data_IF_658808560087
#
_entry.id   IF_658808560087
#
_cell.length_a   1.000
_cell.length_b   1.000
_cell.length_c   1.000
_cell.angle_alpha   90.00
_cell.angle_beta   90.00
_cell.angle_gamma   90.00
#
_symmetry.space_group_name_H-M   'P 1'
#
loop_
_entity.id
_entity.type
_entity.pdbx_description
1 polymer ?
#
# COMPACT_ATOMS: atom_id res chain seq x y z
N UNK A 1 10.61 17.81 14.28
CA UNK A 1 11.32 17.46 13.13
C UNK A 1 10.99 15.68 13.30
N UNK A 2 10.82 15.18 12.22
CA UNK A 2 10.63 13.29 12.19
C UNK A 2 11.71 12.46 12.65
N UNK A 3 11.51 11.69 13.60
CA UNK A 3 12.64 10.57 13.38
C UNK A 3 13.64 10.10 12.89
N UNK A 4 14.85 10.16 12.79
CA UNK A 4 15.83 9.28 12.01
C UNK A 4 15.18 8.29 11.35
N UNK A 5 14.68 7.15 12.16
CA UNK A 5 14.16 5.95 11.44
C UNK A 5 13.12 5.98 10.88
N UNK A 6 12.39 7.21 11.05
CA UNK A 6 11.36 7.67 10.11
C UNK A 6 11.15 8.08 8.71
N UNK A 7 12.72 9.01 8.75
CA UNK A 7 13.18 9.23 7.48
C UNK A 7 13.56 8.18 6.63
N UNK A 8 14.24 7.44 7.19
CA UNK A 8 14.46 6.11 6.51
C UNK A 8 13.82 5.32 6.18
N UNK A 9 12.45 4.87 6.45
CA UNK A 9 11.35 3.99 6.10
C UNK A 9 10.54 5.02 5.54
N UNK A 10 10.28 6.14 4.89
CA UNK A 10 9.98 7.16 4.23
C UNK A 10 11.02 7.02 2.82
N UNK A 11 12.15 6.91 2.57
CA UNK A 11 12.97 7.39 1.76
C UNK A 11 13.18 5.31 1.38
N UNK A 12 12.92 4.33 1.87
CA UNK A 12 12.79 2.61 1.45
C UNK A 12 11.40 2.93 0.95
N UNK A 13 10.48 3.69 1.47
CA UNK A 13 9.06 3.44 0.57
C UNK A 13 9.55 4.24 -0.86
N UNK A 14 9.93 5.48 -0.70
CA UNK A 14 10.03 6.25 -1.90
C UNK A 14 10.95 5.50 -3.11
N UNK A 15 12.10 4.17 -2.90
CA UNK A 15 12.92 3.17 -3.42
C UNK A 15 11.94 2.58 -4.13
N UNK A 16 11.41 1.62 -3.52
CA UNK A 16 10.26 0.71 -3.09
C UNK A 16 8.99 1.25 -4.32
N UNK A 17 8.72 2.21 -4.42
CA UNK A 17 7.70 2.94 -5.45
C UNK A 17 8.63 2.88 -6.65
N UNK A 18 9.37 3.72 -6.95
CA UNK A 18 10.40 3.97 -7.94
C UNK A 18 10.66 2.58 -8.59
N UNK A 19 11.14 1.43 -7.80
CA UNK A 19 11.28 -0.02 -8.39
C UNK A 19 10.24 -0.60 -8.74
N UNK A 20 9.22 -0.70 -8.32
CA UNK A 20 7.82 -0.80 -8.60
C UNK A 20 7.27 -0.09 -10.10
N UNK A 21 7.72 1.51 -10.38
CA UNK A 21 7.33 1.70 -11.66
C UNK A 21 8.62 1.20 -12.80
N UNK A 22 9.30 1.03 -12.57
CA UNK A 22 10.35 0.84 -13.61
C UNK A 22 10.19 -1.29 -13.53
N UNK A 23 10.37 -1.64 -12.69
CA UNK A 23 10.34 -3.52 -12.99
C UNK A 23 8.87 -4.32 -12.71
N UNK A 24 7.46 -3.77 -12.37
CA UNK A 24 6.37 -4.37 -12.16
C UNK A 24 6.04 -4.66 -14.01
N UNK A 25 5.91 -5.52 -14.02
CA UNK A 25 4.94 -5.80 -15.31
C UNK A 25 3.98 -4.86 -15.86
N UNK A 26 3.66 -4.74 -16.78
CA UNK A 26 2.17 -4.16 -17.38
C UNK A 26 0.69 -4.85 -16.93
N UNK A 27 0.52 -5.94 -16.96
CA UNK A 27 -0.49 -6.74 -16.13
C UNK A 27 -0.45 -6.83 -14.71
N UNK A 28 0.25 -6.31 -13.91
CA UNK A 28 -0.01 -6.07 -12.38
C UNK A 28 -1.32 -5.17 -12.04
N UNK A 29 -2.01 -5.79 -11.56
CA UNK A 29 -3.13 -5.83 -10.86
C UNK A 29 -3.37 -5.51 -9.27
N UNK A 30 -2.78 -5.70 -8.53
CA UNK A 30 -2.96 -5.83 -6.95
C UNK A 30 -1.04 -5.69 -6.18
N UNK A 31 -0.91 -5.10 -6.09
CA UNK A 31 0.24 -4.80 -4.59
C UNK A 31 -0.25 -4.69 -3.13
N UNK A 32 0.09 -5.72 -2.44
CA UNK A 32 -0.13 -5.38 -0.99
C UNK A 32 1.10 -5.52 -0.03
N UNK A 33 1.12 -3.97 1.03
CA UNK A 33 2.42 -3.68 1.26
C UNK A 33 1.88 -3.97 2.88
N UNK A 34 2.60 -5.20 3.24
CA UNK A 34 2.26 -5.83 4.15
C UNK A 34 3.18 -5.89 5.63
N UNK A 35 4.51 -4.76 5.57
CA UNK A 35 5.22 -4.67 6.42
C UNK A 35 5.15 -2.87 6.80
N UNK A 36 6.24 -2.56 7.64
CA UNK A 36 5.82 -1.09 7.65
C UNK A 36 6.39 -0.34 6.89
N UNK A 37 5.89 -0.11 5.48
CA UNK A 37 6.11 0.68 4.62
C UNK A 37 5.77 2.13 4.84
N UNK A 38 6.12 3.15 4.69
CA UNK A 38 5.83 4.38 5.03
C UNK A 38 5.87 5.56 3.53
N UNK A 39 5.20 5.97 3.22
CA UNK A 39 5.38 7.19 2.16
C UNK A 39 4.98 8.06 2.29
N UNK A 40 5.90 9.26 1.92
CA UNK A 40 5.27 10.64 1.53
C UNK A 40 3.34 11.10 0.77
N UNK A 41 2.63 11.74 1.10
CA UNK A 41 1.82 12.38 0.05
C UNK A 41 2.10 12.10 -1.20
N UNK A 42 3.67 13.00 -1.25
CA UNK A 42 4.02 13.48 -2.94
C UNK A 42 4.38 12.37 -3.51
N UNK A 43 5.10 11.36 -2.87
CA UNK A 43 6.16 9.85 -3.27
C UNK A 43 4.45 9.25 -3.79
N UNK A 44 3.52 9.26 -2.88
CA UNK A 44 2.20 8.18 -3.83
C UNK A 44 1.59 8.75 -4.87
N UNK A 45 1.45 10.34 -4.72
CA UNK A 45 1.20 10.77 -6.06
C UNK A 45 2.12 10.41 -7.27
N UNK A 46 3.49 10.81 -7.03
CA UNK A 46 3.94 10.80 -7.92
C UNK A 46 4.38 8.90 -9.04
N UNK A 47 3.96 8.15 -7.76
CA UNK A 47 3.85 6.39 -7.79
C UNK A 47 2.68 6.57 -9.07
N UNK A 48 1.13 7.06 -8.56
CA UNK A 48 -0.19 6.62 -9.09
C UNK A 48 -0.32 7.72 -10.47
N UNK A 49 0.80 8.60 -10.45
CA UNK A 49 0.84 9.49 -11.62
C UNK A 49 1.41 8.46 -12.77
N UNK A 50 2.54 8.06 -12.36
CA UNK A 50 3.00 7.27 -13.29
C UNK A 50 2.43 5.61 -13.69
N UNK A 51 1.66 4.87 -12.61
CA UNK A 51 0.75 4.32 -12.81
C UNK A 51 -0.29 3.86 -14.12
N UNK A 52 -0.18 5.72 -14.39
CA UNK A 52 -1.36 5.33 -15.71
C UNK A 52 -0.85 5.06 -16.86
N UNK A 53 -2.03 4.47 -17.76
CA UNK A 53 -1.66 3.66 -19.04
C UNK A 53 -1.86 2.04 -18.58
N UNK A 54 -1.55 1.95 -17.29
CA UNK A 54 -1.84 0.46 -16.88
C UNK A 54 -3.17 -0.08 -16.21
N UNK A 55 -3.88 -1.15 -16.33
CA UNK A 55 -4.69 -2.02 -15.77
C UNK A 55 -4.81 -0.83 -13.92
N UNK A 56 -5.81 -0.95 -13.95
CA UNK A 56 -6.41 -0.14 -12.66
C UNK A 56 -5.96 -1.25 -11.23
N UNK A 57 -5.06 -0.50 -10.36
CA UNK A 57 -4.51 -1.38 -8.95
C UNK A 57 -5.16 -1.65 -7.66
N UNK A 58 -5.22 -2.57 -7.56
CA UNK A 58 -5.61 -2.95 -6.23
C UNK A 58 -4.64 -2.65 -5.27
N UNK A 59 -4.79 -1.94 -4.10
CA UNK A 59 -3.70 -1.52 -3.35
C UNK A 59 -4.46 -1.90 -1.87
N UNK A 60 -3.65 -2.75 -0.93
CA UNK A 60 -3.46 -3.62 0.30
C UNK A 60 -2.24 -2.39 1.37
N UNK A 61 -3.14 -2.30 2.22
CA UNK A 61 -2.29 -1.17 2.91
C UNK A 61 -2.38 -2.14 4.42
N UNK A 62 -1.30 -1.77 5.51
CA UNK A 62 -1.44 -2.02 6.79
C UNK A 62 -1.34 -0.63 7.26
N UNK A 63 -2.32 -0.27 8.47
CA UNK A 63 -2.36 0.57 9.49
C UNK A 63 -2.00 1.89 8.72
N UNK A 64 -3.25 2.42 8.58
CA UNK A 64 -3.30 3.70 7.94
C UNK A 64 -2.72 5.02 7.99
N UNK A 65 -1.74 5.87 8.39
CA UNK A 65 -1.56 6.79 6.85
C UNK A 65 -3.10 7.54 6.62
N UNK A 66 -3.75 6.88 6.35
CA UNK A 66 -5.46 7.12 5.48
C UNK A 66 -6.60 7.75 6.64
N UNK A 67 -5.81 7.82 7.88
CA UNK A 67 -6.51 9.18 8.60
C UNK A 67 -6.29 10.57 8.27
N UNK A 68 -5.53 11.06 7.36
CA UNK A 68 -5.15 12.50 7.43
C UNK A 68 -6.84 12.46 5.95
N UNK A 69 -7.29 13.70 5.94
CA UNK A 69 -7.78 14.32 5.03
C UNK A 69 -7.19 14.21 3.27
N UNK A 70 -5.67 14.62 3.24
CA UNK A 70 -4.94 15.12 2.43
C UNK A 70 -4.61 13.75 1.43
N UNK A 71 -4.57 12.27 2.46
CA UNK A 71 -4.34 11.22 1.67
C UNK A 71 -5.73 10.72 1.20
N UNK A 72 -6.74 10.41 2.07
CA UNK A 72 -8.37 10.10 1.38
C UNK A 72 -8.61 11.18 0.03
N UNK A 73 -8.13 12.45 -0.20
CA UNK A 73 -8.71 13.20 -1.34
C UNK A 73 -7.43 12.37 -2.81
N UNK A 74 -6.08 12.18 -2.49
CA UNK A 74 -5.39 11.83 -3.72
C UNK A 74 -5.60 10.48 -3.87
N UNK A 75 -6.00 9.65 -3.08
CA UNK A 75 -7.11 8.53 -3.40
C UNK A 75 -8.04 8.65 -3.93
N UNK A 76 -8.80 9.42 -3.53
CA UNK A 76 -10.36 9.30 -4.55
C UNK A 76 -9.98 10.19 -6.28
N UNK A 77 -8.99 11.13 -6.35
CA UNK A 77 -8.57 11.23 -7.70
C UNK A 77 -8.26 10.40 -8.19
N UNK A 78 -7.42 9.51 -8.09
CA UNK A 78 -7.21 7.94 -8.42
C UNK A 78 -7.69 7.26 -8.63
N UNK A 79 -8.74 7.07 -7.90
CA UNK A 79 -10.43 6.02 -8.09
C UNK A 79 -11.04 6.51 -9.14
N UNK A 80 -10.89 7.99 -9.23
CA UNK A 80 -12.10 8.66 -10.41
C UNK A 80 -11.55 8.54 -11.86
N UNK A 81 -10.14 8.36 -11.82
CA UNK A 81 -9.54 8.69 -13.11
C UNK A 81 -9.29 7.26 -13.20
N UNK A 82 -9.42 6.19 -12.72
CA UNK A 82 -9.15 4.75 -13.18
C UNK A 82 -7.90 4.41 -12.58
N UNK A 83 -7.10 4.73 -12.25
CA UNK A 83 -5.98 4.49 -11.68
C UNK A 83 -6.06 3.09 -10.31
N UNK A 84 -6.88 3.48 -9.60
CA UNK A 84 -6.76 2.77 -8.49
C UNK A 84 -8.17 1.96 -8.53
N UNK A 85 -8.27 0.80 -8.59
CA UNK A 85 -9.23 -0.48 -8.42
C UNK A 85 -10.06 -0.16 -6.98
N UNK A 86 -9.34 -0.81 -6.67
CA UNK A 86 -9.64 -0.65 -4.90
C UNK A 86 -8.55 -0.19 -4.11
N UNK A 87 -8.64 0.47 -2.82
CA UNK A 87 -7.67 0.07 -1.86
C UNK A 87 -8.06 0.05 -0.66
N UNK A 88 -7.40 -1.01 -0.12
CA UNK A 88 -8.20 -1.55 1.55
C UNK A 88 -7.22 -1.23 2.49
N UNK A 89 -7.80 -0.67 3.51
CA UNK A 89 -6.84 -0.26 4.78
C UNK A 89 -7.30 -1.77 5.95
N UNK A 90 -6.17 -2.21 6.31
CA UNK A 90 -6.52 -3.15 7.22
C UNK A 90 -5.60 -3.14 8.98
N UNK A 91 -6.18 -3.38 9.53
CA UNK A 91 -5.55 -3.28 11.00
C UNK A 91 -4.20 -4.47 10.90
N UNK A 92 -3.42 -3.87 11.41
CA UNK A 92 -2.14 -5.06 11.94
C UNK A 92 -2.76 -5.85 12.48
N UNK A 93 -3.13 -5.78 13.48
CA UNK A 93 -4.01 -7.16 14.40
C UNK A 93 -5.05 -7.78 13.85
N UNK A 94 -5.71 -7.30 12.48
CA UNK A 94 -6.58 -7.93 11.86
C UNK A 94 -5.62 -9.11 11.00
N UNK A 95 -4.75 -8.66 10.48
CA UNK A 95 -3.92 -9.68 9.80
C UNK A 95 -3.78 -10.73 10.77
N UNK A 96 -2.36 -9.90 11.67
CA UNK A 96 -2.22 -11.23 12.53
C UNK A 96 -3.39 -12.14 13.11
N UNK A 97 -4.59 -11.76 13.64
CA UNK A 97 -5.49 -12.39 13.84
C UNK A 97 -5.71 -13.45 13.06
N UNK A 98 -5.96 -12.83 11.43
CA UNK A 98 -6.57 -14.60 10.60
C UNK A 98 -5.14 -15.08 10.66
N UNK A 99 -4.31 -14.80 10.63
CA UNK A 99 -3.11 -15.71 9.97
C UNK A 99 -2.58 -16.79 11.14
N UNK A 100 -2.67 -16.25 12.94
CA UNK A 100 -2.66 -17.06 13.96
C UNK A 100 -3.97 -17.41 13.97
N UNK A 101 -5.13 -17.46 13.56
CA UNK A 101 -6.23 -18.37 13.54
C UNK A 101 -6.11 -19.31 12.15
N UNK A 102 -5.81 -18.94 11.17
CA UNK A 102 -5.86 -20.02 9.70
C UNK A 102 -4.90 -20.26 10.15
N UNK A 103 -3.70 -20.42 10.76
CA UNK A 103 -2.21 -21.77 11.06
C UNK A 103 -2.69 -22.63 12.57
N UNK A 104 -4.00 -22.16 12.98
CA UNK A 104 -4.48 -22.82 14.26
C UNK A 104 -5.38 -23.99 14.04
N UNK A 105 -6.24 -23.36 13.12
CA UNK A 105 -6.95 -24.02 12.64
C UNK A 105 -6.21 -25.39 12.08
N UNK A 106 -5.27 -24.71 10.99
CA UNK A 106 -4.59 -26.27 10.06
C UNK A 106 -4.14 -27.12 10.78
N UNK A 107 -3.68 -26.54 12.34
CA UNK A 107 -2.45 -27.35 13.17
C UNK A 107 -3.89 -28.36 13.89
N UNK A 108 -4.95 -28.13 14.00
CA UNK A 108 -5.63 -28.16 15.01
C UNK A 108 -7.06 -29.20 14.34
N UNK A 109 -7.37 -29.27 12.94
CA UNK A 109 -7.94 -30.46 11.70
C UNK A 109 -7.05 -31.32 11.67
N UNK A 110 -6.64 -32.28 12.24
CA UNK A 110 -6.28 -33.30 11.60
C UNK A 110 -6.86 -34.51 12.63
#
# INVERSE_FOLDING_TARGET
DARPEEKQLLENGKELLKILIRSAPTSLREIRFICHVKFSLETLEEFLEKWRGRPALSILTLDCILGEKKYKKLINKYKNNGVIKNLKCVSFVNVIVFKIFDDYIFENVE
#
